data_IF_755526411900
#
_entry.id   IF_755526411900
#
_cell.length_a   1.000
_cell.length_b   1.000
_cell.length_c   1.000
_cell.angle_alpha   90.00
_cell.angle_beta   90.00
_cell.angle_gamma   90.00
#
_symmetry.space_group_name_H-M   'P 1'
#
loop_
_entity.id
_entity.type
_entity.pdbx_description
1 polymer ?
#
# COMPACT_ATOMS: atom_id res chain seq x y z
N UNK A 1 -6.11 -1.79 -7.03
CA UNK A 1 -5.37 -1.56 -5.90
C UNK A 1 -4.11 -0.77 -6.21
N UNK A 2 -4.04 0.37 -5.42
CA UNK A 2 -2.80 1.31 -5.78
C UNK A 2 -1.75 1.27 -5.39
N UNK A 3 -0.95 1.50 -5.85
CA UNK A 3 0.72 0.58 -5.68
C UNK A 3 1.53 2.06 -5.52
N UNK A 4 2.06 2.55 -4.37
CA UNK A 4 3.40 3.45 -4.53
C UNK A 4 4.76 2.87 -4.57
N UNK A 5 5.76 3.83 -4.68
CA UNK A 5 7.32 3.29 -4.34
C UNK A 5 7.87 4.32 -3.89
N UNK A 6 8.54 3.97 -2.61
CA UNK A 6 9.14 4.82 -1.66
C UNK A 6 10.81 4.26 -1.55
N UNK A 7 12.16 4.94 -2.09
CA UNK A 7 13.62 4.18 -2.69
C UNK A 7 13.21 3.02 -3.29
N UNK A 8 13.70 2.12 -2.44
CA UNK A 8 13.65 0.32 -3.29
C UNK A 8 12.31 -0.46 -3.08
N UNK A 9 11.14 0.20 -2.05
CA UNK A 9 10.38 -0.42 -1.39
C UNK A 9 9.09 0.47 -2.04
N UNK A 10 8.18 -0.95 -2.04
CA UNK A 10 6.32 -0.85 -2.66
C UNK A 10 5.63 -0.88 -1.49
N UNK A 11 4.88 -0.10 -1.55
CA UNK A 11 3.70 0.12 -0.79
C UNK A 11 2.17 0.22 -1.15
N UNK A 12 1.30 -0.14 -0.40
CA UNK A 12 -0.32 -0.09 -1.09
C UNK A 12 -1.07 -0.07 0.71
N UNK A 13 -1.91 0.60 0.44
CA UNK A 13 -3.12 0.80 1.38
C UNK A 13 -4.25 0.63 0.94
N UNK A 14 -5.32 0.35 2.38
CA UNK A 14 -6.92 -0.13 2.09
C UNK A 14 -7.22 1.21 1.95
N UNK A 15 -7.76 1.88 1.31
CA UNK A 15 -9.04 3.34 1.71
C UNK A 15 -10.25 2.91 2.67
N UNK A 16 -9.91 1.75 3.05
CA UNK A 16 -11.59 0.96 4.18
C UNK A 16 -10.41 0.85 5.58
N UNK A 17 -9.19 1.25 5.71
CA UNK A 17 -8.29 1.06 6.22
C UNK A 17 -8.20 -0.40 6.70
N UNK A 18 -7.46 -0.88 7.72
CA UNK A 18 -7.84 -2.10 8.86
C UNK A 18 -9.12 -3.23 8.40
N UNK A 19 -10.42 -2.27 8.16
CA UNK A 19 -11.20 -3.24 7.78
C UNK A 19 -11.45 -3.46 7.01
N UNK A 20 -11.14 -2.94 5.93
CA UNK A 20 -10.94 -3.56 4.38
C UNK A 20 -10.40 -5.17 4.30
N UNK A 21 -11.36 -5.63 3.40
CA UNK A 21 -11.51 -7.21 3.23
C UNK A 21 -10.28 -7.55 2.77
N UNK A 22 -10.30 -7.03 2.03
CA UNK A 22 -8.99 -7.19 1.19
C UNK A 22 -7.69 -7.29 2.16
N UNK A 23 -7.30 -6.12 2.64
CA UNK A 23 -6.59 -5.96 3.80
C UNK A 23 -6.54 -7.01 4.85
N UNK A 24 -7.53 -7.61 5.76
CA UNK A 24 -7.89 -8.43 6.70
C UNK A 24 -7.56 -9.72 5.80
N UNK A 25 -7.38 -10.27 4.73
CA UNK A 25 -7.33 -11.25 3.67
C UNK A 25 -5.33 -11.35 3.74
N UNK A 26 -4.56 -10.18 3.53
CA UNK A 26 -2.85 -10.05 4.05
C UNK A 26 -2.54 -10.61 5.63
N UNK A 27 -3.76 -10.39 6.31
CA UNK A 27 -3.17 -10.40 7.93
C UNK A 27 -3.33 -12.04 7.89
N UNK A 28 -3.79 -12.80 7.44
CA UNK A 28 -3.97 -14.20 7.49
C UNK A 28 -3.12 -14.79 7.46
N UNK A 29 -1.97 -14.70 6.73
CA UNK A 29 -1.15 -15.74 6.25
C UNK A 29 0.58 -14.48 5.83
N UNK A 30 0.28 -13.13 6.06
CA UNK A 30 1.72 -12.58 5.68
C UNK A 30 2.21 -12.61 4.40
N UNK A 31 1.41 -12.93 3.55
CA UNK A 31 2.38 -13.78 2.00
C UNK A 31 1.49 -13.78 1.08
N UNK A 32 1.57 -13.80 -0.07
CA UNK A 32 1.17 -13.14 -1.20
C UNK A 32 2.07 -13.28 -2.77
N UNK A 33 1.23 -12.86 -3.94
CA UNK A 33 1.67 -12.74 -5.19
C UNK A 33 1.46 -11.56 -5.60
N UNK A 34 2.63 -10.43 -6.26
CA UNK A 34 2.23 -9.63 -6.92
C UNK A 34 2.30 -9.88 -8.28
N UNK A 35 1.25 -9.22 -9.37
CA UNK A 35 1.33 -9.32 -10.67
C UNK A 35 1.36 -7.72 -11.37
N UNK A 36 2.45 -7.41 -11.97
CA UNK A 36 1.93 -5.96 -12.42
C UNK A 36 3.40 -6.17 -14.03
N UNK A 37 2.92 -5.80 -14.78
CA UNK A 37 3.70 -5.64 -16.21
C UNK A 37 4.28 -6.82 -16.50
N UNK A 38 3.74 -7.92 -16.49
CA UNK A 38 3.90 -9.15 -16.81
C UNK A 38 4.83 -9.92 -15.96
N UNK A 39 4.95 -9.19 -14.82
CA UNK A 39 6.24 -9.53 -13.76
C UNK A 39 5.46 -10.33 -12.64
N UNK A 40 5.81 -11.11 -12.19
CA UNK A 40 4.98 -11.86 -10.64
C UNK A 40 6.13 -12.21 -9.95
N UNK A 41 5.77 -11.85 -8.48
CA UNK A 41 7.02 -12.20 -7.70
C UNK A 41 5.96 -12.77 -6.44
N UNK A 42 6.26 -13.30 -5.56
CA UNK A 42 6.33 -13.94 -4.22
C UNK A 42 6.58 -12.93 -3.20
N UNK A 43 5.57 -12.16 -2.28
CA UNK A 43 5.96 -11.05 -1.34
C UNK A 43 5.53 -11.34 -0.27
N UNK A 44 6.40 -10.99 0.56
CA UNK A 44 5.37 -10.74 2.71
C UNK A 44 5.06 -9.35 2.73
N UNK A 45 3.73 -9.89 3.29
CA UNK A 45 3.07 -7.89 3.50
C UNK A 45 3.66 -7.86 5.11
N UNK A 46 4.21 -6.11 5.51
CA UNK A 46 5.23 -6.12 6.11
C UNK A 46 4.33 -4.42 6.89
N UNK A 47 3.53 -4.80 7.65
CA UNK A 47 2.97 -3.28 8.28
C UNK A 47 3.78 -2.26 8.56
N UNK A 48 4.10 -1.22 7.45
CA UNK A 48 4.66 -0.05 8.03
C UNK A 48 4.29 0.67 8.92
N UNK A 49 5.40 1.38 9.83
CA UNK A 49 5.52 2.27 10.91
C UNK A 49 4.70 3.07 9.92
N UNK A 50 4.25 4.63 11.58
CA UNK A 50 4.06 5.46 11.30
C UNK A 50 4.84 6.70 10.99
N UNK A 51 6.40 6.29 11.03
CA UNK A 51 7.45 6.97 10.62
C UNK A 51 7.75 6.81 8.89
N UNK A 52 6.98 5.80 8.53
CA UNK A 52 6.83 5.29 6.90
C UNK A 52 5.64 6.66 6.28
N UNK A 53 4.42 6.85 6.94
CA UNK A 53 3.34 7.01 6.36
C UNK A 53 3.76 8.69 5.72
N UNK A 54 4.73 9.71 6.04
CA UNK A 54 4.68 10.81 5.33
C UNK A 54 5.03 10.42 3.83
N UNK A 55 6.30 9.70 3.56
CA UNK A 55 7.01 9.17 2.76
C UNK A 55 6.02 8.74 1.50
N UNK A 56 5.27 7.54 2.08
CA UNK A 56 4.31 7.28 1.08
C UNK A 56 2.96 7.94 0.69
N UNK A 57 2.35 8.88 1.73
CA UNK A 57 1.78 10.12 1.24
C UNK A 57 2.16 10.91 0.04
N UNK A 58 3.57 11.36 0.32
CA UNK A 58 4.39 12.15 -0.96
C UNK A 58 4.44 11.14 -2.12
N UNK A 59 4.62 9.64 -2.01
CA UNK A 59 4.53 9.19 -3.43
C UNK A 59 3.02 9.09 -3.56
N UNK A 60 2.01 8.60 -2.95
CA UNK A 60 0.75 8.83 -3.51
C UNK A 60 0.57 10.09 -4.32
N UNK A 61 0.68 11.10 -3.68
CA UNK A 61 0.36 12.47 -4.10
C UNK A 61 1.36 13.09 -5.26
N UNK A 62 2.70 12.36 -5.59
CA UNK A 62 3.31 12.68 -6.92
C UNK A 62 2.81 11.61 -7.96
N UNK A 63 2.54 10.42 -7.52
CA UNK A 63 2.40 9.04 -8.66
C UNK A 63 0.60 9.30 -9.22
N UNK A 64 -0.01 9.72 -8.23
CA UNK A 64 -1.55 9.69 -8.66
C UNK A 64 -2.73 11.10 -8.38
N UNK A 65 -1.70 12.16 -8.27
CA UNK A 65 -1.80 13.46 -7.89
C UNK A 65 -3.23 14.41 -8.46
N UNK A 66 -3.01 13.76 -9.92
CA UNK A 66 -3.98 14.29 -11.17
C UNK A 66 -5.38 13.29 -10.90
N UNK A 67 -5.33 12.69 -9.52
CA UNK A 67 -6.62 11.41 -9.57
C UNK A 67 -6.95 11.71 -8.32
N UNK A 68 -7.84 13.46 -7.49
CA UNK A 68 -8.08 14.00 -6.48
C UNK A 68 -9.33 13.03 -6.27
N UNK A 69 -9.57 12.34 -6.81
CA UNK A 69 -10.77 11.44 -5.95
C UNK A 69 -10.09 9.90 -5.21
N UNK A 70 -8.95 9.87 -5.85
CA UNK A 70 -8.60 8.71 -5.57
C UNK A 70 -7.41 9.12 -4.41
N UNK A 71 -6.40 10.26 -4.38
CA UNK A 71 -5.88 10.93 -3.31
C UNK A 71 -7.00 11.29 -2.02
N UNK A 72 -8.21 11.49 -2.10
CA UNK A 72 -8.74 11.90 -1.06
C UNK A 72 -8.97 10.96 0.04
N UNK A 73 -9.36 9.35 -0.98
CA UNK A 73 -9.70 8.24 -0.49
C UNK A 73 -8.34 7.25 0.23
N UNK A 74 -7.09 7.75 -0.15
CA UNK A 74 -5.77 6.88 0.25
C UNK A 74 -5.46 8.12 1.04
N UNK A 75 -5.03 8.88 1.23
CA UNK A 75 -4.50 10.15 2.03
C UNK A 75 -5.20 10.25 3.73
N UNK A 76 -6.23 9.64 3.84
CA UNK A 76 -7.09 9.27 5.04
C UNK A 76 -6.14 8.73 5.99
N UNK A 77 -6.51 9.05 7.41
CA UNK A 77 -5.34 8.62 8.35
C UNK A 77 -6.11 7.57 8.68
N UNK A 78 -7.40 7.03 8.45
CA UNK A 78 -7.94 5.46 8.29
C UNK A 78 -6.83 4.60 7.15
N UNK A 79 -6.86 4.81 6.34
CA UNK A 79 -6.42 4.79 4.96
C UNK A 79 -4.80 4.20 5.66
N UNK A 80 -3.95 5.11 6.18
CA UNK A 80 -3.10 5.11 6.56
C UNK A 80 -2.70 4.11 7.50
N UNK A 81 -3.57 3.52 8.23
CA UNK A 81 -3.27 2.52 9.44
C UNK A 81 -3.15 0.91 8.97
N UNK A 82 -3.36 1.15 7.00
CA UNK A 82 -3.48 -0.15 6.79
C UNK A 82 -2.33 0.11 5.25
N UNK A 83 -1.29 0.61 6.16
CA UNK A 83 -0.01 0.99 4.86
C UNK A 83 1.09 -0.81 5.19
N UNK A 84 1.02 -1.12 4.15
CA UNK A 84 1.79 -2.40 3.95
C UNK A 84 2.81 -2.17 2.87
N UNK A 85 3.98 -2.24 3.16
CA UNK A 85 5.16 -2.94 2.57
C UNK A 85 5.19 -4.29 1.71
N UNK A 86 5.64 -3.92 0.59
CA UNK A 86 5.91 -5.49 -0.13
C UNK A 86 7.18 -5.59 -0.15
N UNK A 87 7.48 -6.93 0.52
CA UNK A 87 8.75 -7.12 0.74
C UNK A 87 8.69 -8.50 0.22
N UNK A 88 10.26 -8.24 -1.46
CA UNK A 88 10.15 -9.32 -2.39
C UNK A 88 10.13 -10.61 -1.52
N UNK A 89 10.18 -11.71 -1.94
CA UNK A 89 11.06 -13.37 -1.23
C UNK A 89 12.15 -13.81 -2.38
#
# INVERSE_FOLDING_TARGET
MWVVRVGDQLYVRSVKGTDGPWYRGTQSRHEGVVEAGGVRKDVTFVEAGSGEYADVDAAYRAKYGHYTTIIDTVLTEQARTSTLRLDPR
#
